data_IF_701375870318
#
_entry.id   IF_701375870318
#
_cell.length_a   1.000
_cell.length_b   1.000
_cell.length_c   1.000
_cell.angle_alpha   90.00
_cell.angle_beta   90.00
_cell.angle_gamma   90.00
#
_symmetry.space_group_name_H-M   'P 1'
#
loop_
_entity.id
_entity.type
_entity.pdbx_description
1 polymer ?
#
# COMPACT_ATOMS: atom_id res chain seq x y z
N UNK A 1 -14.40 -30.24 -2.27
CA UNK A 1 -14.88 -28.70 -1.95
C UNK A 1 -15.19 -27.79 -2.73
N UNK A 2 -16.07 -27.23 -3.21
CA UNK A 2 -16.85 -26.71 -4.05
C UNK A 2 -16.54 -24.73 -3.55
N UNK A 3 -16.08 -24.13 -4.69
CA UNK A 3 -15.57 -22.94 -4.58
C UNK A 3 -16.07 -22.27 -5.73
N UNK A 4 -16.75 -20.58 -5.52
CA UNK A 4 -17.33 -19.94 -6.61
C UNK A 4 -16.20 -19.16 -7.29
N UNK A 5 -15.05 -19.05 -6.64
CA UNK A 5 -13.85 -18.09 -7.08
C UNK A 5 -12.50 -19.03 -6.86
N UNK A 6 -11.59 -18.44 -7.71
CA UNK A 6 -10.32 -19.49 -7.62
C UNK A 6 -9.30 -18.18 -8.47
N UNK A 7 -8.57 -18.03 -6.74
CA UNK A 7 -7.88 -16.72 -6.94
C UNK A 7 -6.35 -17.26 -7.48
N UNK A 8 -5.47 -17.34 -8.13
CA UNK A 8 -3.97 -17.61 -8.64
C UNK A 8 -3.03 -16.46 -9.06
N UNK A 9 -2.38 -16.68 -7.51
CA UNK A 9 -1.23 -15.55 -7.01
C UNK A 9 -1.74 -14.92 -5.52
N UNK A 10 -0.75 -14.87 -4.33
CA UNK A 10 -1.20 -14.33 -3.34
C UNK A 10 -0.41 -13.31 -3.05
N UNK A 11 0.06 -12.11 -3.85
CA UNK A 11 0.87 -10.90 -4.14
C UNK A 11 -0.22 -9.98 -3.74
N UNK A 12 -0.17 -8.57 -3.15
CA UNK A 12 -1.02 -7.93 -2.90
C UNK A 12 -2.48 -7.88 -3.37
N UNK A 13 -2.42 -7.66 -4.89
CA UNK A 13 -3.69 -8.02 -5.31
C UNK A 13 -4.96 -9.23 -4.74
N UNK A 14 -4.31 -9.99 -5.43
CA UNK A 14 -5.08 -11.34 -4.95
C UNK A 14 -5.19 -11.38 -3.59
N UNK A 15 -4.08 -11.29 -2.37
CA UNK A 15 -4.44 -11.15 -1.16
C UNK A 15 -5.46 -10.41 -0.92
N UNK A 16 -5.95 -8.86 -1.48
CA UNK A 16 -6.64 -7.77 -1.34
C UNK A 16 -7.83 -8.18 -2.30
N UNK A 17 -7.95 -9.07 -2.91
CA UNK A 17 -9.03 -9.78 -3.83
C UNK A 17 -9.68 -10.64 -2.88
N UNK A 18 -8.85 -11.42 -1.94
CA UNK A 18 -9.70 -12.33 -1.24
C UNK A 18 -10.43 -11.65 -0.28
N UNK A 19 -9.62 -10.61 0.79
CA UNK A 19 -10.27 -9.99 1.92
C UNK A 19 -11.56 -9.34 1.21
N UNK A 20 -11.74 -9.03 0.16
CA UNK A 20 -12.94 -8.31 -0.24
C UNK A 20 -14.00 -9.36 -0.57
N UNK A 21 -13.58 -10.72 -1.21
CA UNK A 21 -14.73 -11.52 -1.49
C UNK A 21 -15.46 -12.25 -0.27
N UNK A 22 -14.40 -12.58 0.45
CA UNK A 22 -14.82 -13.23 2.17
C UNK A 22 -15.30 -12.07 2.43
N UNK A 23 -14.87 -10.51 2.69
CA UNK A 23 -16.34 -9.80 3.86
C UNK A 23 -17.39 -9.96 2.91
N UNK A 24 -17.93 -10.28 1.89
CA UNK A 24 -19.17 -9.97 0.46
C UNK A 24 -19.51 -11.99 1.15
N UNK A 25 -18.94 -12.51 1.09
CA UNK A 25 -19.74 -14.66 1.95
C UNK A 25 -19.17 -14.81 0.69
N UNK A 26 -18.46 -14.57 -0.48
CA UNK A 26 -18.40 -15.49 -1.60
C UNK A 26 -17.01 -16.24 -1.46
N UNK A 27 -17.26 -17.57 -1.66
CA UNK A 27 -16.20 -18.54 -1.10
C UNK A 27 -15.08 -18.54 -1.64
N UNK A 28 -13.83 -18.29 -1.91
CA UNK A 28 -12.64 -18.42 -2.77
C UNK A 28 -11.69 -19.13 -2.30
N UNK A 29 -10.84 -20.04 -3.45
CA UNK A 29 -9.43 -20.52 -2.90
C UNK A 29 -8.60 -19.83 -3.67
N UNK A 30 -7.51 -19.45 -2.47
CA UNK A 30 -6.06 -18.61 -3.21
C UNK A 30 -5.07 -19.57 -3.48
N UNK A 31 -4.28 -19.81 -4.58
CA UNK A 31 -3.65 -20.95 -4.57
C UNK A 31 -2.34 -19.88 -5.15
N UNK A 32 -1.16 -19.79 -4.29
CA UNK A 32 0.37 -19.63 -4.46
C UNK A 32 1.01 -20.64 -4.72
N UNK A 33 2.22 -20.40 -5.53
CA UNK A 33 3.25 -21.04 -6.08
C UNK A 33 4.62 -20.76 -4.99
N UNK A 34 4.71 -20.41 -4.29
CA UNK A 34 5.44 -19.67 -3.41
C UNK A 34 5.32 -20.39 -1.93
N UNK A 35 6.21 -20.52 -1.17
CA UNK A 35 5.81 -20.98 0.24
C UNK A 35 6.05 -19.44 1.09
N UNK A 36 6.94 -18.84 0.64
CA UNK A 36 7.12 -17.27 1.37
C UNK A 36 7.42 -15.90 0.22
N UNK A 37 7.14 -14.75 0.84
CA UNK A 37 7.53 -13.81 0.18
C UNK A 37 8.48 -13.32 -0.27
N UNK A 38 8.53 -12.24 -1.47
CA UNK A 38 9.70 -12.84 -2.86
C UNK A 38 10.99 -11.99 -1.51
N UNK A 39 11.67 -12.04 -2.18
CA UNK A 39 13.06 -11.28 -1.05
C UNK A 39 13.43 -9.94 -1.86
N UNK A 40 13.03 -10.05 -3.38
CA UNK A 40 13.09 -9.07 -4.07
C UNK A 40 11.62 -8.25 -4.59
N UNK A 41 11.19 -7.27 -3.75
CA UNK A 41 10.06 -6.92 -3.76
C UNK A 41 9.92 -5.92 -5.34
N UNK A 42 8.28 -6.01 -6.10
CA UNK A 42 8.25 -5.65 -7.08
C UNK A 42 7.89 -3.67 -6.42
N UNK A 43 6.91 -3.60 -5.73
CA UNK A 43 6.40 -2.34 -5.50
C UNK A 43 7.05 -2.15 -3.98
N UNK A 44 6.95 -0.95 -3.67
CA UNK A 44 7.49 0.15 -2.36
C UNK A 44 6.51 1.02 -1.79
N UNK A 45 5.16 0.85 -2.83
CA UNK A 45 3.95 1.97 -2.20
C UNK A 45 2.61 1.42 -2.61
N UNK A 46 1.54 1.82 -1.45
CA UNK A 46 0.37 2.28 -2.03
C UNK A 46 0.35 3.45 -2.47
N UNK A 47 -0.64 3.78 -3.59
CA UNK A 47 -1.26 4.95 -3.88
C UNK A 47 -2.04 5.16 -3.15
N UNK A 48 -2.63 6.43 -3.77
CA UNK A 48 -4.26 7.03 -2.69
C UNK A 48 -5.24 6.56 -3.23
N UNK A 49 -5.59 5.71 -4.01
CA UNK A 49 -6.52 5.01 -5.05
C UNK A 49 -6.68 3.45 -3.76
N UNK A 50 -5.26 2.69 -3.47
CA UNK A 50 -5.28 1.61 -3.02
C UNK A 50 -5.46 1.84 -1.46
N UNK A 51 -4.83 2.92 -0.78
CA UNK A 51 -5.16 3.12 0.50
C UNK A 51 -7.17 3.28 0.81
N UNK A 52 -7.47 3.90 -0.11
CA UNK A 52 -8.77 3.92 0.15
C UNK A 52 -9.47 2.84 -0.01
N UNK A 53 -8.93 2.00 -1.00
CA UNK A 53 -9.53 0.20 -0.92
C UNK A 53 -8.96 0.09 0.56
N UNK A 54 -8.02 -0.55 0.72
CA UNK A 54 -7.34 -0.71 2.49
C UNK A 54 -8.55 0.08 3.57
N UNK A 55 -9.01 1.41 3.70
CA UNK A 55 -9.95 1.93 4.82
C UNK A 55 -11.14 1.62 4.56
N UNK A 56 -11.73 1.37 3.35
CA UNK A 56 -12.79 0.54 3.27
C UNK A 56 -12.71 -0.73 3.76
N UNK A 57 -11.70 -1.59 3.96
CA UNK A 57 -11.66 -2.69 4.19
C UNK A 57 -11.09 -3.17 5.79
N UNK A 58 -11.34 -2.00 6.37
CA UNK A 58 -10.67 -1.34 7.92
C UNK A 58 -9.28 -1.66 8.04
N UNK A 59 -8.21 -1.98 7.75
CA UNK A 59 -6.97 -2.38 7.12
C UNK A 59 -6.01 -1.61 7.30
N UNK A 60 -5.74 -0.02 6.16
CA UNK A 60 -5.38 1.15 6.52
C UNK A 60 -4.54 1.56 6.97
N UNK A 61 -4.76 1.49 8.36
CA UNK A 61 -4.50 1.83 9.68
C UNK A 61 -3.06 0.78 9.97
N UNK A 62 -3.23 -0.34 10.42
CA UNK A 62 -2.12 -1.20 10.03
C UNK A 62 -1.24 -1.02 9.47
N UNK A 63 -1.62 -0.97 8.16
CA UNK A 63 -1.10 -1.03 6.68
C UNK A 63 -0.15 0.59 7.25
N UNK A 64 -0.83 1.48 7.38
CA UNK A 64 0.29 2.59 7.95
C UNK A 64 1.21 2.70 8.50
N UNK A 65 1.01 1.88 10.26
CA UNK A 65 1.58 1.49 11.28
C UNK A 65 3.23 0.77 11.30
N UNK A 66 3.09 -0.25 9.91
CA UNK A 66 4.10 -1.33 9.39
C UNK A 66 4.58 -0.55 8.25
N UNK A 67 3.99 0.82 7.83
CA UNK A 67 4.98 1.40 6.45
C UNK A 67 5.65 2.19 7.14
N UNK A 68 6.39 3.40 6.56
CA UNK A 68 7.39 3.43 6.32
C UNK A 68 6.85 5.22 7.67
N UNK A 69 7.66 5.74 7.96
CA UNK A 69 6.97 7.00 9.49
C UNK A 69 6.23 8.06 8.81
N UNK A 70 5.01 8.07 9.34
CA UNK A 70 4.18 8.86 9.13
C UNK A 70 4.51 10.33 9.33
N UNK A 71 5.76 11.08 9.76
CA UNK A 71 5.70 12.40 10.32
C UNK A 71 7.53 12.87 9.41
N UNK A 72 8.01 11.47 8.35
CA UNK A 72 9.32 11.71 7.47
C UNK A 72 8.78 12.35 6.36
N UNK A 73 9.33 13.21 5.90
CA UNK A 73 9.17 13.60 4.25
C UNK A 73 9.14 12.17 3.31
N UNK A 74 8.71 12.32 2.14
CA UNK A 74 8.79 11.18 1.37
C UNK A 74 9.04 11.56 0.20
N UNK A 75 10.38 12.25 0.08
CA UNK A 75 11.05 12.73 -1.01
C UNK A 75 11.57 12.05 -2.20
N UNK A 76 12.09 12.44 -2.95
CA UNK A 76 12.65 11.91 -3.94
C UNK A 76 13.89 12.57 -4.70
N UNK A 77 15.26 12.01 -5.03
CA UNK A 77 16.68 12.45 -4.94
C UNK A 77 16.64 11.47 -5.96
N UNK A 78 17.29 12.44 -7.15
CA UNK A 78 17.70 12.18 -8.51
C UNK A 78 19.10 12.26 -8.55
N UNK A 79 20.07 11.37 -8.03
CA UNK A 79 21.61 10.96 -7.92
C UNK A 79 21.96 10.32 -8.78
N UNK A 80 23.59 11.16 -8.92
CA UNK A 80 24.60 10.18 -9.65
C UNK A 80 25.84 9.28 -8.70
N UNK A 81 25.93 9.86 -7.19
CA UNK A 81 27.04 9.45 -6.11
C UNK A 81 25.72 9.68 -4.65
N UNK A 82 26.10 8.75 -3.72
CA UNK A 82 25.57 8.91 -2.65
C UNK A 82 26.15 10.02 -1.85
N UNK A 83 27.27 10.52 -2.20
CA UNK A 83 28.35 11.46 -1.90
C UNK A 83 28.48 12.86 -2.14
N UNK A 84 28.14 12.99 -3.50
CA UNK A 84 27.54 14.31 -4.26
C UNK A 84 26.60 14.99 -3.84
N UNK A 85 25.66 16.03 -4.11
CA UNK A 85 24.81 17.23 -4.35
C UNK A 85 23.77 16.11 -5.01
N UNK A 86 22.43 16.02 -5.01
CA UNK A 86 21.23 15.62 -5.95
C UNK A 86 21.33 16.60 -7.19
N UNK A 87 21.22 15.75 -8.20
CA UNK A 87 20.96 16.18 -9.71
C UNK A 87 19.99 17.01 -9.72
N UNK A 88 19.14 16.56 -8.82
CA UNK A 88 17.01 16.96 -8.85
C UNK A 88 16.60 16.48 -7.01
N UNK A 89 16.16 17.53 -6.67
CA UNK A 89 15.05 16.97 -5.26
C UNK A 89 14.02 17.35 -5.70
N UNK A 90 12.72 16.64 -5.63
CA UNK A 90 11.40 16.78 -5.54
C UNK A 90 10.93 16.25 -4.12
N UNK A 91 10.36 17.66 -3.36
CA UNK A 91 9.73 17.11 -2.29
C UNK A 91 8.55 16.95 -2.27
N UNK A 92 8.30 15.93 -1.55
CA UNK A 92 7.06 14.97 -0.99
C UNK A 92 6.61 15.36 0.45
N UNK A 93 5.35 15.81 0.61
CA UNK A 93 4.49 15.98 1.75
C UNK A 93 4.92 13.98 2.45
N UNK A 94 5.48 14.56 3.77
CA UNK A 94 4.99 13.46 4.84
C UNK A 94 3.54 12.91 4.64
N UNK A 95 2.97 11.39 5.16
CA UNK A 95 2.01 11.36 5.81
C UNK A 95 0.90 11.94 6.35
N UNK A 96 1.84 12.18 7.80
CA UNK A 96 0.86 13.44 8.18
C UNK A 96 0.91 14.49 8.03
N UNK A 97 1.44 15.52 6.98
CA UNK A 97 1.25 16.68 6.36
C UNK A 97 0.19 16.19 5.85
N UNK A 98 0.21 15.24 4.41
CA UNK A 98 -0.94 14.99 3.32
C UNK A 98 -2.05 14.76 4.13
N UNK A 99 -2.04 14.23 5.38
CA UNK A 99 -3.49 14.06 5.99
C UNK A 99 -4.01 15.18 6.02
N UNK A 100 -3.25 15.98 7.13
CA UNK A 100 -3.45 17.22 7.61
C UNK A 100 -4.06 18.47 6.23
N UNK A 101 -3.41 18.66 5.09
CA UNK A 101 -3.92 18.73 3.78
C UNK A 101 -4.91 18.38 3.43
N UNK A 102 -5.89 17.31 3.53
CA UNK A 102 -6.70 16.23 3.31
C UNK A 102 -7.96 16.92 3.78
N UNK A 103 -7.36 16.88 5.01
CA UNK A 103 -8.57 17.29 6.29
C UNK A 103 -9.01 18.69 6.03
N UNK A 104 -7.70 19.55 5.53
CA UNK A 104 -8.60 20.96 5.21
C UNK A 104 -9.24 21.08 3.64
N UNK A 105 -9.10 20.23 3.05
CA UNK A 105 -9.66 20.12 1.78
C UNK A 105 -11.16 20.16 1.87
N UNK A 106 -12.13 21.20 1.11
CA UNK A 106 -13.65 21.18 1.32
C UNK A 106 -14.13 20.59 0.21
N UNK A 107 -13.78 21.60 -0.67
CA UNK A 107 -14.27 20.96 -2.44
C UNK A 107 -14.03 19.46 -3.07
N UNK A 108 -13.68 18.67 -2.36
CA UNK A 108 -13.43 17.18 -2.71
C UNK A 108 -12.41 17.02 -3.93
N UNK A 109 -11.25 17.87 -4.23
CA UNK A 109 -10.67 17.77 -5.02
C UNK A 109 -9.32 16.96 -4.23
N UNK A 110 -9.81 16.63 -3.25
CA UNK A 110 -8.30 15.49 -2.69
C UNK A 110 -8.32 13.76 -2.92
N UNK A 111 -7.66 13.12 -2.75
CA UNK A 111 -8.35 11.90 -2.07
C UNK A 111 -8.58 11.41 -0.63
N UNK A 112 -9.41 10.68 -0.36
CA UNK A 112 -9.62 10.62 1.18
C UNK A 112 -8.50 9.99 1.71
N UNK A 113 -7.30 9.52 1.47
CA UNK A 113 -6.61 8.56 1.66
C UNK A 113 -5.10 9.31 1.11
N UNK A 114 -3.94 9.70 1.76
CA UNK A 114 -2.90 9.99 0.85
C UNK A 114 -1.99 8.63 0.59
N UNK A 115 -1.10 8.62 -0.20
CA UNK A 115 -0.48 7.67 -0.34
C UNK A 115 0.72 6.76 0.70
N UNK A 116 1.04 5.60 1.08
CA UNK A 116 2.06 4.92 1.73
C UNK A 116 3.09 4.21 1.42
N UNK A 117 4.57 4.85 1.92
CA UNK A 117 5.55 4.11 1.67
C UNK A 117 5.61 2.59 2.19
N UNK A 118 5.62 1.28 1.89
CA UNK A 118 5.65 0.21 2.64
C UNK A 118 6.17 -0.74 1.56
N UNK A 119 7.42 -1.26 1.99
CA UNK A 119 7.84 -2.45 0.89
C UNK A 119 6.33 -3.81 1.09
N UNK A 120 6.79 -4.29 -0.86
CA UNK A 120 5.61 -5.42 -0.75
C UNK A 120 5.78 -6.58 0.71
N UNK A 121 7.58 -7.15 0.52
CA UNK A 121 8.00 -7.69 1.58
C UNK A 121 6.89 -7.75 3.22
N UNK A 122 6.92 -6.53 3.29
CA UNK A 122 6.07 -6.01 4.98
C UNK A 122 4.43 -6.23 4.58
N UNK A 123 3.89 -5.41 3.33
CA UNK A 123 2.71 -5.31 2.73
C UNK A 123 2.10 -6.64 2.92
N UNK A 124 2.61 -8.29 2.45
CA UNK A 124 2.13 -9.50 2.01
C UNK A 124 1.66 -10.28 3.53
N UNK A 125 2.75 -10.36 4.40
CA UNK A 125 2.34 -11.09 5.72
C UNK A 125 1.00 -10.31 6.57
N UNK A 126 1.02 -8.81 6.28
CA UNK A 126 -0.17 -7.87 7.05
C UNK A 126 -1.32 -8.08 6.03
N UNK A 127 -1.81 -8.80 4.80
CA UNK A 127 -2.66 -9.65 4.30
C UNK A 127 -3.19 -10.52 3.89
N UNK A 128 -2.19 -11.47 4.55
CA UNK A 128 -2.78 -12.44 5.17
C UNK A 128 -3.36 -12.88 6.49
#
# INVERSE_FOLDING_TARGET
MDTEVIIVGAGPVGLTLAIDLGRRGVHCILLEQKDAPQFLPKMERCNARTMEIYRRLGIAQKIRDAGFPRDVPMDVFIITSLVEPPLLHLPYPSVAQAQADIAACTDGSMPLEPYQLISQYTLEPLLK
#
